data_IF_438614787779
#
_entry.id   IF_438614787779
#
_cell.length_a   1.000
_cell.length_b   1.000
_cell.length_c   1.000
_cell.angle_alpha   90.00
_cell.angle_beta   90.00
_cell.angle_gamma   90.00
#
_symmetry.space_group_name_H-M   'P 1'
#
loop_
_entity.id
_entity.type
_entity.pdbx_description
1 polymer ?
#
# COMPACT_ATOMS: atom_id res chain seq x y z
N UNK A 1 0.06 46.09 -3.23
CA UNK A 1 -1.20 45.07 -3.26
C UNK A 1 -1.48 44.48 -1.57
N UNK A 2 -2.09 45.02 -0.60
CA UNK A 2 -2.48 44.52 0.75
C UNK A 2 -3.32 43.47 0.87
N UNK A 3 -2.28 41.95 1.49
CA UNK A 3 -2.71 40.77 1.61
C UNK A 3 -4.28 40.79 3.04
N UNK A 4 -4.93 39.96 2.62
CA UNK A 4 -6.23 40.13 3.51
C UNK A 4 -5.39 39.24 4.79
N UNK A 5 -5.73 40.00 6.28
CA UNK A 5 -5.20 39.36 7.57
C UNK A 5 -5.63 38.08 7.81
N UNK A 6 -5.10 37.32 8.38
CA UNK A 6 -5.34 36.08 8.90
C UNK A 6 -6.55 36.33 10.07
N UNK A 7 -7.55 35.78 10.21
CA UNK A 7 -9.02 36.13 11.54
C UNK A 7 -8.49 34.92 12.57
N UNK A 8 -7.37 34.20 12.55
CA UNK A 8 -7.03 32.97 13.34
C UNK A 8 -6.65 33.51 14.77
N UNK A 9 -7.05 33.32 15.99
CA UNK A 9 -6.35 34.38 17.20
C UNK A 9 -4.64 34.14 16.86
N UNK A 10 -3.90 35.32 17.23
CA UNK A 10 -2.60 34.57 17.76
C UNK A 10 -1.90 34.71 15.98
N UNK A 11 -2.53 35.15 15.06
CA UNK A 11 -1.59 34.48 13.99
C UNK A 11 -1.57 36.20 12.73
N UNK A 12 -0.12 36.82 13.01
CA UNK A 12 -0.18 37.90 12.72
C UNK A 12 0.19 37.72 10.88
N UNK A 13 -0.15 36.68 10.18
CA UNK A 13 0.48 35.99 8.63
C UNK A 13 -0.68 37.79 7.66
N UNK A 14 0.30 38.11 7.58
CA UNK A 14 -0.33 39.25 6.16
C UNK A 14 -0.46 40.19 6.99
N UNK A 15 -0.35 40.91 7.86
CA UNK A 15 -0.34 42.13 8.66
C UNK A 15 0.89 42.98 8.19
N UNK A 16 0.76 44.55 8.39
CA UNK A 16 1.95 45.04 7.81
C UNK A 16 3.37 45.01 7.97
N UNK A 17 3.54 44.39 9.05
CA UNK A 17 5.05 44.02 9.95
C UNK A 17 5.34 42.59 9.45
N UNK A 18 4.42 42.02 8.21
CA UNK A 18 5.51 40.72 7.48
C UNK A 18 5.52 41.06 6.49
N UNK A 19 6.88 40.35 5.75
CA UNK A 19 7.90 40.12 4.60
C UNK A 19 7.01 39.53 3.64
N UNK A 20 6.27 38.26 4.69
CA UNK A 20 5.91 37.15 3.33
C UNK A 20 4.43 37.14 3.09
N UNK A 21 3.96 37.30 1.76
CA UNK A 21 2.50 37.29 1.91
C UNK A 21 2.24 35.93 1.52
N UNK A 22 1.70 34.75 2.56
CA UNK A 22 1.05 34.03 2.67
C UNK A 22 0.15 33.55 1.52
N UNK A 23 -0.64 32.76 1.10
CA UNK A 23 -2.20 32.33 0.72
C UNK A 23 -3.02 32.43 1.74
N UNK A 24 -4.10 32.45 1.65
CA UNK A 24 -5.20 32.70 2.34
C UNK A 24 -6.79 32.23 1.82
N UNK A 25 -7.68 31.66 2.48
CA UNK A 25 -8.90 30.99 1.92
C UNK A 25 -9.54 31.85 2.78
N UNK A 26 -10.96 32.33 1.84
CA UNK A 26 -12.16 33.17 1.99
C UNK A 26 -13.05 31.68 3.42
N UNK A 27 -13.92 31.71 4.15
CA UNK A 27 -14.92 30.95 4.31
C UNK A 27 -15.61 30.71 3.61
N UNK A 28 -16.00 29.11 3.47
CA UNK A 28 -16.51 28.50 2.64
C UNK A 28 -18.09 29.03 2.69
N UNK A 29 -18.98 28.76 1.63
CA UNK A 29 -20.02 29.16 1.76
C UNK A 29 -21.25 27.83 1.92
N UNK A 30 -20.70 26.80 2.36
CA UNK A 30 -21.34 25.31 2.96
C UNK A 30 -21.56 25.26 3.88
N UNK A 31 -21.84 24.25 4.86
CA UNK A 31 -22.05 23.71 6.02
C UNK A 31 -20.67 23.89 6.21
N UNK A 32 -19.11 23.82 5.97
CA UNK A 32 -18.02 23.52 6.71
C UNK A 32 -18.10 25.15 7.24
N UNK A 33 -18.67 26.42 7.05
CA UNK A 33 -18.68 27.81 7.58
C UNK A 33 -18.61 27.46 8.93
N UNK A 34 -19.63 26.56 9.25
CA UNK A 34 -19.54 26.21 11.11
C UNK A 34 -18.68 25.51 11.23
N UNK A 35 -18.02 24.84 10.99
CA UNK A 35 -16.75 23.68 11.15
C UNK A 35 -16.04 24.88 11.41
N UNK A 36 -14.97 25.56 10.45
CA UNK A 36 -14.59 26.51 10.72
C UNK A 36 -14.68 27.50 11.73
N UNK A 37 -15.67 28.25 11.70
CA UNK A 37 -15.96 28.91 12.86
C UNK A 37 -15.66 28.26 14.54
N UNK A 38 -15.90 26.66 14.10
CA UNK A 38 -15.49 25.69 15.54
C UNK A 38 -14.27 25.79 15.61
N UNK A 39 -13.33 25.40 14.83
CA UNK A 39 -12.25 25.10 14.58
C UNK A 39 -11.05 26.02 15.14
N UNK A 40 -11.46 27.82 14.73
CA UNK A 40 -11.04 28.90 14.79
C UNK A 40 -10.84 29.06 16.07
N UNK A 41 -12.03 28.25 17.39
CA UNK A 41 -11.75 28.68 18.73
C UNK A 41 -11.55 30.19 19.24
N UNK A 42 -11.97 31.29 18.35
CA UNK A 42 -12.76 32.40 18.84
C UNK A 42 -13.61 32.61 19.10
N UNK A 43 -14.15 33.26 20.53
CA UNK A 43 -14.95 33.13 21.55
C UNK A 43 -16.11 34.61 20.32
N UNK A 44 -17.08 34.59 20.46
CA UNK A 44 -18.06 35.63 19.62
C UNK A 44 -18.11 36.00 18.34
N UNK A 45 -17.29 34.93 17.34
CA UNK A 45 -16.34 35.41 15.93
C UNK A 45 -17.54 35.11 14.66
N UNK A 46 -17.79 36.40 14.48
CA UNK A 46 -18.95 36.43 13.61
C UNK A 46 -18.11 37.05 12.00
N UNK A 47 -17.77 35.48 11.09
CA UNK A 47 -16.74 36.03 9.57
C UNK A 47 -17.65 36.72 8.42
N UNK A 48 -16.86 37.65 8.37
CA UNK A 48 -17.63 38.62 7.14
C UNK A 48 -17.11 38.32 5.91
N UNK A 49 -17.21 38.75 4.78
CA UNK A 49 -16.50 38.79 3.67
C UNK A 49 -15.56 39.25 3.60
N UNK A 50 -14.49 39.46 4.36
CA UNK A 50 -13.26 40.20 4.15
C UNK A 50 -12.72 39.18 5.23
N UNK A 51 -12.76 38.25 6.30
CA UNK A 51 -12.55 37.71 7.07
C UNK A 51 -11.67 36.34 5.82
N UNK A 52 -10.64 35.82 6.49
CA UNK A 52 -9.37 34.63 5.75
C UNK A 52 -8.97 34.27 6.56
N UNK A 53 -8.38 32.80 6.66
CA UNK A 53 -7.42 31.58 7.25
C UNK A 53 -6.72 32.05 6.37
N UNK A 54 -5.28 32.15 7.00
CA UNK A 54 -4.13 31.80 6.06
C UNK A 54 -3.55 30.40 5.83
N UNK A 55 -2.93 29.54 5.31
CA UNK A 55 -2.77 28.17 4.35
C UNK A 55 -2.05 27.87 5.42
N UNK A 56 -1.39 28.01 6.90
CA UNK A 56 -0.66 27.76 7.97
C UNK A 56 -1.48 27.04 8.75
N UNK A 57 -2.85 27.37 8.54
CA UNK A 57 -3.73 26.57 9.10
C UNK A 57 -4.56 25.50 8.93
N UNK A 58 -3.96 24.91 7.87
CA UNK A 58 -4.56 23.66 7.23
C UNK A 58 -3.62 22.97 7.35
N UNK A 59 -3.33 21.50 7.22
CA UNK A 59 -2.79 20.02 6.80
C UNK A 59 -2.51 20.25 5.86
N UNK A 60 -1.47 19.52 5.22
CA UNK A 60 -1.19 19.70 3.95
C UNK A 60 -2.01 18.84 2.87
N UNK A 61 -2.32 17.76 3.63
CA UNK A 61 -3.51 16.88 3.21
C UNK A 61 -4.98 17.32 2.53
N UNK A 62 -4.84 18.62 3.11
CA UNK A 62 -6.17 19.68 2.54
C UNK A 62 -5.83 20.18 1.59
N UNK A 63 -4.13 20.65 0.89
CA UNK A 63 -4.08 21.68 0.22
C UNK A 63 -3.52 21.09 -1.10
N UNK A 64 -4.13 21.66 -2.29
CA UNK A 64 -3.86 21.10 -3.52
C UNK A 64 -3.22 22.26 -4.70
N UNK A 65 -2.00 21.40 -4.61
CA UNK A 65 -0.98 22.42 -5.13
C UNK A 65 -1.06 21.91 -6.46
N UNK A 66 -1.10 20.95 -7.07
CA UNK A 66 -1.19 21.17 -8.43
C UNK A 66 -2.62 20.28 -8.95
N UNK A 67 -2.94 20.70 -10.46
CA UNK A 67 -4.13 20.52 -11.19
C UNK A 67 -3.74 19.12 -11.55
N UNK A 68 -4.69 17.92 -11.31
CA UNK A 68 -4.16 16.90 -12.22
C UNK A 68 -5.47 16.57 -13.08
N UNK A 69 -4.73 15.98 -14.26
CA UNK A 69 -5.78 15.44 -15.62
C UNK A 69 -5.62 14.16 -16.11
N UNK A 70 -6.13 13.64 -16.17
CA UNK A 70 -6.23 12.28 -16.41
C UNK A 70 -6.75 12.43 -18.06
N UNK A 71 -5.61 12.22 -18.87
CA UNK A 71 -6.13 11.84 -20.49
C UNK A 71 -6.70 11.07 -20.75
N UNK A 72 -7.44 10.69 -21.99
CA UNK A 72 -7.70 9.85 -22.76
C UNK A 72 -7.09 8.26 -23.07
N UNK A 73 -5.28 8.66 -23.04
CA UNK A 73 -4.99 7.54 -22.91
C UNK A 73 -4.21 7.00 -21.77
N UNK A 74 -4.69 7.12 -20.51
CA UNK A 74 -4.83 6.83 -19.22
C UNK A 74 -3.29 7.74 -18.63
N UNK A 75 -2.81 8.43 -19.14
CA UNK A 75 -2.15 9.12 -18.87
C UNK A 75 -2.29 10.42 -17.79
N UNK A 76 -1.55 10.89 -16.43
CA UNK A 76 -1.84 11.80 -16.08
C UNK A 76 -0.57 13.20 -15.64
N UNK A 77 -1.29 14.02 -16.51
CA UNK A 77 -1.03 15.38 -16.38
C UNK A 77 -1.20 15.83 -14.92
N UNK A 78 -0.05 16.33 -14.43
CA UNK A 78 -0.02 17.35 -13.36
C UNK A 78 0.62 18.76 -13.27
N UNK A 79 -0.02 19.52 -13.44
CA UNK A 79 0.85 21.22 -13.22
C UNK A 79 0.64 21.89 -12.13
N UNK A 80 1.30 22.48 -11.82
CA UNK A 80 1.54 22.94 -10.27
C UNK A 80 0.99 24.42 -10.70
N UNK A 81 -0.08 24.71 -9.48
CA UNK A 81 -0.86 25.84 -9.52
C UNK A 81 -0.70 27.03 -8.70
N UNK A 82 -0.73 27.75 -9.73
CA UNK A 82 0.02 29.38 -9.31
C UNK A 82 -0.77 29.71 -7.70
N UNK A 83 -2.18 29.52 -7.95
CA UNK A 83 -2.89 29.69 -6.00
C UNK A 83 -3.29 28.18 -5.94
N UNK A 84 -2.69 27.75 -4.51
CA UNK A 84 -3.39 26.59 -4.18
C UNK A 84 -4.62 27.02 -4.11
N UNK A 85 -5.87 25.68 -3.89
CA UNK A 85 -6.96 25.75 -3.04
C UNK A 85 -6.90 24.56 -2.43
N UNK A 86 -8.36 24.80 -1.61
CA UNK A 86 -8.51 23.40 -0.39
C UNK A 86 -9.54 22.80 -0.94
N UNK A 87 -9.29 20.98 -0.66
CA UNK A 87 -9.75 20.18 -0.80
C UNK A 87 -11.52 20.60 -0.11
N UNK A 88 -12.40 20.15 -0.24
CA UNK A 88 -14.02 19.86 -0.05
C UNK A 88 -14.39 19.60 1.32
N UNK A 89 -12.90 18.78 2.26
CA UNK A 89 -13.36 18.35 3.51
C UNK A 89 -12.66 19.17 3.71
N UNK A 90 -11.88 19.95 3.57
CA UNK A 90 -10.77 20.91 4.66
C UNK A 90 -11.73 21.92 5.40
N UNK A 91 -10.85 21.58 6.55
CA UNK A 91 -10.76 22.88 8.04
C UNK A 91 -9.60 23.23 8.58
N UNK A 92 -9.71 24.39 9.20
CA UNK A 92 -8.23 24.81 9.78
C UNK A 92 -8.05 23.88 11.17
N UNK A 93 -6.98 22.99 11.24
CA UNK A 93 -6.51 22.22 12.35
C UNK A 93 -5.67 22.94 12.72
N UNK A 94 -4.38 23.34 12.57
CA UNK A 94 -3.52 23.81 13.07
C UNK A 94 -3.19 25.24 13.01
N UNK A 95 -2.88 25.68 14.67
CA UNK A 95 -2.63 27.07 15.26
C UNK A 95 -1.33 27.59 16.14
N UNK A 96 -0.26 27.28 15.47
CA UNK A 96 0.98 27.63 15.28
C UNK A 96 1.46 28.77 16.39
N UNK A 97 0.14 29.64 16.53
CA UNK A 97 0.63 30.71 17.76
C UNK A 97 -0.03 30.50 19.27
N UNK A 98 -1.03 29.25 19.39
CA UNK A 98 -1.91 28.77 20.22
C UNK A 98 -1.19 27.35 20.71
N UNK A 99 -1.28 26.94 22.37
CA UNK A 99 -0.78 25.76 22.33
C UNK A 99 -1.14 24.53 22.05
N UNK A 100 -0.53 23.82 21.59
CA UNK A 100 -0.79 22.43 20.40
C UNK A 100 -1.98 21.82 20.99
N UNK A 101 -2.11 21.76 21.97
CA UNK A 101 -3.79 20.84 22.38
C UNK A 101 -4.50 21.54 21.80
N UNK A 102 -4.80 22.67 21.31
CA UNK A 102 -5.52 23.32 20.01
C UNK A 102 -5.46 22.77 18.69
N UNK A 103 -4.24 22.38 18.56
CA UNK A 103 -4.04 21.78 16.99
C UNK A 103 -3.84 20.59 16.77
N UNK A 104 -4.88 19.99 15.90
CA UNK A 104 -5.21 18.58 15.55
C UNK A 104 -4.66 17.95 14.28
N UNK A 105 -3.37 17.11 14.28
CA UNK A 105 -3.32 16.91 13.02
C UNK A 105 -4.81 15.68 12.42
N UNK A 106 -5.41 15.88 11.25
CA UNK A 106 -6.62 15.33 10.85
C UNK A 106 -5.99 14.15 10.68
N UNK A 107 -6.83 13.01 10.72
CA UNK A 107 -5.92 11.78 10.67
C UNK A 107 -5.87 11.40 9.11
N UNK A 108 -4.99 10.70 8.44
CA UNK A 108 -4.55 10.07 7.33
C UNK A 108 -6.03 9.69 6.76
N UNK A 109 -5.96 10.16 5.86
CA UNK A 109 -7.42 9.11 4.74
C UNK A 109 -7.01 8.05 4.54
N UNK A 110 -8.20 7.14 4.40
CA UNK A 110 -7.95 5.70 4.39
C UNK A 110 -7.61 5.75 3.04
N UNK A 111 -7.00 4.62 2.58
CA UNK A 111 -6.43 4.60 1.20
C UNK A 111 -8.15 3.79 0.14
N UNK A 112 -8.04 3.94 -0.67
CA UNK A 112 -9.09 3.44 -1.37
C UNK A 112 -8.95 1.85 -1.68
N UNK A 113 -10.31 0.87 -2.07
CA UNK A 113 -9.89 -0.38 -1.68
C UNK A 113 -9.14 -1.04 -3.46
N UNK A 114 -9.41 -0.25 -4.49
CA UNK A 114 -8.75 -0.58 -5.29
C UNK A 114 -6.95 -0.59 -5.10
N UNK A 115 -6.47 0.76 -4.56
CA UNK A 115 -5.28 0.80 -4.38
C UNK A 115 -4.91 -0.32 -3.06
N UNK A 116 -5.42 -0.27 -2.17
CA UNK A 116 -5.30 -1.34 -1.02
C UNK A 116 -4.97 -2.42 -1.82
N UNK A 117 -5.78 -2.86 -2.66
CA UNK A 117 -5.70 -4.42 -3.09
C UNK A 117 -4.54 -4.78 -4.07
N UNK A 118 -4.07 -3.69 -5.05
CA UNK A 118 -2.98 -3.64 -5.80
C UNK A 118 -1.49 -3.44 -5.11
N UNK A 119 -1.42 -2.68 -3.87
CA UNK A 119 -0.95 -2.86 -3.15
C UNK A 119 -0.43 -3.82 -2.18
N UNK A 120 -1.54 -4.77 -1.83
CA UNK A 120 -1.17 -6.17 -1.36
C UNK A 120 -0.98 -7.29 -2.50
N UNK A 121 -1.52 -7.06 -3.44
CA UNK A 121 -0.92 -8.36 -4.86
C UNK A 121 0.70 -7.68 -5.19
N UNK A 122 1.45 -6.72 -4.73
CA UNK A 122 2.49 -6.58 -5.81
C UNK A 122 3.19 -6.97 -4.16
N UNK A 123 2.99 -6.92 -2.69
CA UNK A 123 3.74 -7.37 -2.01
C UNK A 123 3.41 -9.14 -1.79
N UNK A 124 2.63 -9.28 -2.34
CA UNK A 124 2.44 -11.04 -2.11
C UNK A 124 3.43 -11.57 -3.52
N UNK A 125 3.54 -10.80 -4.96
CA UNK A 125 4.29 -11.05 -5.87
C UNK A 125 6.03 -10.69 -5.43
N UNK A 126 5.90 -9.86 -4.37
CA UNK A 126 7.55 -9.50 -4.07
C UNK A 126 8.11 -10.48 -3.17
N UNK A 127 7.08 -10.73 -2.39
CA UNK A 127 7.55 -12.00 -1.40
C UNK A 127 7.53 -13.24 -2.08
N UNK A 128 6.47 -13.38 -3.03
CA UNK A 128 6.95 -14.81 -3.78
C UNK A 128 7.87 -14.77 -4.56
N UNK A 129 8.77 -13.43 -5.43
CA UNK A 129 10.09 -13.79 -5.99
C UNK A 129 11.27 -13.97 -4.72
N UNK A 130 11.17 -13.50 -3.70
CA UNK A 130 11.88 -13.42 -2.76
C UNK A 130 12.14 -14.79 -2.22
N UNK A 131 11.07 -15.46 -2.52
CA UNK A 131 11.21 -16.54 -1.67
C UNK A 131 11.69 -17.44 -3.15
N UNK A 132 11.09 -17.39 -4.21
CA UNK A 132 11.81 -18.19 -5.56
C UNK A 132 13.48 -18.17 -5.71
N UNK A 133 13.66 -16.79 -4.99
CA UNK A 133 15.93 -16.71 -5.16
C UNK A 133 16.15 -17.47 -4.08
N UNK A 134 15.50 -17.88 -2.86
CA UNK A 134 16.09 -18.29 -1.50
C UNK A 134 15.99 -20.19 -1.93
N UNK A 135 14.91 -20.48 -2.63
CA UNK A 135 14.66 -21.80 -2.68
C UNK A 135 15.36 -22.40 -4.05
N UNK A 136 16.13 -21.78 -4.38
CA UNK A 136 16.58 -22.43 -5.64
C UNK A 136 17.29 -23.94 -5.75
N UNK A 137 16.63 -25.33 -6.24
CA UNK A 137 17.70 -25.86 -6.65
C UNK A 137 18.46 -25.87 -7.72
N UNK A 138 19.85 -25.51 -7.50
CA UNK A 138 20.91 -25.54 -8.62
C UNK A 138 21.85 -26.60 -9.36
N UNK A 139 21.27 -27.84 -8.56
CA UNK A 139 21.98 -29.15 -9.27
C UNK A 139 21.41 -30.16 -8.50
N UNK A 140 21.10 -31.30 -9.38
CA UNK A 140 20.68 -32.19 -8.56
C UNK A 140 21.55 -33.22 -7.31
N UNK A 141 22.82 -32.52 -7.53
CA UNK A 141 23.19 -32.93 -6.15
C UNK A 141 22.64 -32.53 -4.77
N UNK A 142 22.16 -31.27 -5.02
CA UNK A 142 21.81 -30.41 -3.78
C UNK A 142 20.33 -30.96 -3.61
N UNK A 143 19.50 -31.07 -4.48
CA UNK A 143 18.48 -31.84 -4.37
C UNK A 143 18.52 -33.24 -3.65
N UNK A 144 19.51 -34.15 -3.73
CA UNK A 144 20.47 -35.02 -3.41
C UNK A 144 20.72 -35.12 -2.10
N UNK A 145 21.04 -33.99 -1.62
CA UNK A 145 21.17 -33.94 -0.12
C UNK A 145 20.00 -32.89 0.73
N UNK A 146 19.44 -31.95 0.13
CA UNK A 146 18.37 -31.24 0.90
C UNK A 146 17.16 -32.49 0.77
N UNK A 147 17.03 -33.40 0.03
CA UNK A 147 15.95 -34.12 0.72
C UNK A 147 15.30 -34.43 1.66
N UNK A 148 16.43 -35.10 2.56
CA UNK A 148 16.71 -35.15 3.70
C UNK A 148 15.84 -34.45 4.90
N UNK A 149 15.96 -32.90 4.54
CA UNK A 149 15.55 -31.98 5.53
C UNK A 149 14.23 -31.21 5.28
N UNK A 150 13.93 -31.22 3.70
CA UNK A 150 12.95 -30.43 3.31
C UNK A 150 11.68 -31.18 2.83
N UNK A 151 11.94 -33.38 2.85
CA UNK A 151 10.86 -33.52 2.58
C UNK A 151 9.76 -33.83 4.35
N UNK A 152 8.74 -33.30 4.07
CA UNK A 152 7.58 -34.10 4.83
C UNK A 152 7.95 -35.58 5.85
N UNK A 153 7.91 -35.61 6.65
CA UNK A 153 7.57 -36.84 7.37
C UNK A 153 7.07 -38.43 6.83
N UNK A 154 5.94 -38.20 6.67
CA UNK A 154 4.73 -38.83 5.60
C UNK A 154 5.20 -39.78 4.60
N UNK A 155 6.37 -39.21 4.12
CA UNK A 155 7.10 -39.24 2.74
C UNK A 155 8.85 -40.08 2.91
N UNK A 156 8.26 -41.11 2.30
CA UNK A 156 9.84 -42.00 2.00
C UNK A 156 10.30 -41.51 0.90
N UNK A 157 11.77 -41.85 0.69
CA UNK A 157 12.54 -41.32 -0.14
C UNK A 157 13.83 -42.23 -1.02
N UNK A 158 13.53 -42.25 -2.10
CA UNK A 158 15.23 -43.45 -2.53
C UNK A 158 16.00 -42.26 -3.64
N UNK A 159 17.49 -42.69 -3.17
CA UNK A 159 17.95 -42.05 -3.89
C UNK A 159 19.45 -42.61 -4.71
N UNK A 160 19.08 -42.56 -6.27
CA UNK A 160 19.86 -42.98 -7.36
C UNK A 160 20.96 -41.74 -7.69
N UNK A 161 21.80 -42.43 -8.36
CA UNK A 161 22.88 -41.74 -9.11
C UNK A 161 21.36 -40.50 -10.40
N UNK A 162 21.04 -41.40 -10.77
CA UNK A 162 20.04 -40.68 -12.36
C UNK A 162 18.82 -40.35 -11.25
N UNK A 163 18.17 -40.21 -10.02
CA UNK A 163 16.96 -39.67 -9.98
C UNK A 163 16.77 -40.19 -8.65
N UNK A 164 15.77 -39.34 -7.88
CA UNK A 164 14.83 -39.48 -6.47
C UNK A 164 13.62 -39.39 -6.77
N UNK A 165 13.39 -40.60 -5.74
CA UNK A 165 12.16 -41.10 -6.09
C UNK A 165 11.38 -40.55 -4.31
N UNK A 166 10.12 -39.76 -4.63
CA UNK A 166 9.62 -39.60 -3.23
C UNK A 166 8.39 -40.37 -3.57
N UNK A 167 7.87 -41.15 -2.42
CA UNK A 167 6.58 -41.76 -2.02
C UNK A 167 6.34 -42.27 -0.91
N UNK A 168 4.48 -42.66 -1.26
CA UNK A 168 4.09 -42.25 0.09
C UNK A 168 3.34 -43.99 0.31
N UNK A 169 3.56 -44.81 1.29
CA UNK A 169 2.96 -46.08 1.32
C UNK A 169 1.68 -45.71 2.39
N UNK A 170 0.22 -46.74 2.03
CA UNK A 170 -0.39 -46.97 3.12
C UNK A 170 -0.11 -47.89 3.41
N UNK A 171 -0.25 -48.29 4.95
CA UNK A 171 0.70 -49.61 5.33
C UNK A 171 -0.66 -50.09 6.41
N UNK A 172 -1.77 -49.49 6.07
CA UNK A 172 -3.28 -50.23 6.59
C UNK A 172 -3.39 -51.29 6.14
N UNK A 173 -3.19 -52.31 5.45
CA UNK A 173 -3.91 -53.78 4.71
C UNK A 173 -2.06 -54.21 3.90
N UNK A 174 -2.10 -54.70 2.74
CA UNK A 174 -1.45 -55.19 1.90
C UNK A 174 -0.45 -54.19 1.57
N UNK A 175 0.59 -52.94 2.37
CA UNK A 175 2.07 -52.26 1.58
C UNK A 175 1.45 -52.00 0.56
N UNK A 176 0.97 -50.51 -0.38
CA UNK A 176 0.52 -50.28 -1.52
C UNK A 176 0.85 -48.78 -1.44
N UNK A 177 1.75 -48.44 -2.25
CA UNK A 177 2.13 -47.21 -3.15
C UNK A 177 0.78 -46.05 -3.53
N UNK A 178 0.55 -45.34 -2.52
CA UNK A 178 -0.71 -44.10 -3.15
C UNK A 178 -0.03 -43.24 -3.63
N UNK A 179 0.94 -42.66 -3.81
CA UNK A 179 1.29 -41.74 -4.54
C UNK A 179 3.01 -41.81 -4.60
N UNK A 180 3.73 -41.64 -5.87
CA UNK A 180 4.96 -41.44 -5.86
C UNK A 180 5.30 -40.17 -7.13
N UNK A 181 6.10 -39.70 -6.96
CA UNK A 181 7.10 -38.73 -7.51
C UNK A 181 8.52 -38.78 -7.86
N UNK A 182 8.37 -39.22 -9.20
CA UNK A 182 10.46 -39.46 -9.44
C UNK A 182 10.91 -37.99 -10.36
N UNK A 183 11.95 -37.71 -9.62
CA UNK A 183 12.71 -36.19 -9.91
C UNK A 183 13.84 -37.23 -10.88
N UNK A 184 14.27 -36.72 -12.29
CA UNK A 184 15.44 -37.43 -12.73
C UNK A 184 15.89 -36.22 -12.74
N UNK A 185 17.52 -36.71 -13.04
CA UNK A 185 18.90 -35.70 -12.98
C UNK A 185 18.45 -34.94 -14.02
N UNK A 186 17.85 -34.74 -15.05
CA UNK A 186 17.43 -33.46 -15.68
C UNK A 186 16.30 -32.52 -15.54
N UNK A 187 15.71 -33.17 -13.94
CA UNK A 187 14.84 -32.70 -13.48
C UNK A 187 13.70 -32.71 -14.22
N UNK A 188 13.27 -33.58 -15.15
CA UNK A 188 12.08 -34.62 -15.31
C UNK A 188 11.77 -34.70 -14.34
N UNK A 189 10.23 -34.38 -13.90
CA UNK A 189 9.51 -35.36 -13.10
C UNK A 189 8.21 -36.05 -13.66
N UNK A 190 8.28 -37.69 -13.16
CA UNK A 190 6.63 -38.29 -13.45
C UNK A 190 6.21 -38.29 -11.82
N UNK A 191 4.82 -38.67 -12.40
CA UNK A 191 4.08 -38.46 -10.59
C UNK A 191 3.09 -39.39 -11.26
N UNK A 192 2.77 -40.44 -10.25
CA UNK A 192 2.07 -41.72 -10.30
C UNK A 192 1.05 -41.32 -9.35
N UNK A 193 -0.21 -42.05 -9.15
CA UNK A 193 -1.38 -42.21 -7.98
C UNK A 193 -1.47 -43.40 -8.17
N UNK A 194 -1.41 -44.44 -7.18
CA UNK A 194 -1.49 -45.66 -7.86
C UNK A 194 -0.48 -46.54 -8.79
N UNK A 195 -1.17 -47.36 -9.22
CA UNK A 195 -0.15 -47.76 -11.18
C UNK A 195 -0.78 -46.67 -12.01
N UNK A 196 -1.05 -45.84 -11.91
CA UNK A 196 -1.55 -44.86 -13.11
C UNK A 196 -0.39 -43.69 -12.96
N UNK A 197 -0.02 -43.80 -13.93
CA UNK A 197 1.00 -42.72 -14.23
C UNK A 197 0.40 -41.11 -14.88
N UNK A 198 0.60 -39.77 -13.96
CA UNK A 198 -0.24 -38.60 -14.58
C UNK A 198 0.07 -38.54 -15.87
N UNK A 199 -0.63 -37.78 -16.38
CA UNK A 199 0.09 -36.40 -17.47
C UNK A 199 0.99 -35.14 -16.98
N UNK A 200 1.51 -34.61 -17.70
CA UNK A 200 2.28 -34.18 -17.55
C UNK A 200 1.70 -32.28 -17.35
N UNK A 201 0.21 -32.46 -18.18
CA UNK A 201 -0.82 -31.05 -18.28
C UNK A 201 -1.50 -31.40 -17.03
N UNK A 202 -1.80 -32.43 -16.32
CA UNK A 202 -2.41 -32.54 -14.79
C UNK A 202 -1.61 -32.35 -13.70
N UNK A 203 -0.27 -31.93 -13.50
CA UNK A 203 0.38 -31.12 -12.43
C UNK A 203 1.17 -30.17 -13.07
N UNK A 204 0.70 -29.52 -14.01
CA UNK A 204 1.64 -28.26 -14.72
C UNK A 204 1.47 -26.65 -14.11
N UNK A 205 0.46 -27.06 -13.56
CA UNK A 205 0.52 -25.82 -12.14
C UNK A 205 1.05 -25.63 -11.36
N UNK A 206 2.16 -26.74 -10.21
CA UNK A 206 2.84 -26.88 -9.27
C UNK A 206 3.83 -26.27 -9.73
N UNK A 207 4.55 -26.19 -11.00
CA UNK A 207 5.61 -25.65 -11.61
C UNK A 207 5.97 -24.55 -12.30
N UNK A 208 4.26 -23.54 -12.05
CA UNK A 208 4.46 -22.13 -12.31
C UNK A 208 5.02 -21.35 -11.55
#
# INVERSE_FOLDING_TARGET
MMGRKCCVPGCNSNYDNTDVHVHSFAFPKDDRKCLWIKKINRAGFVPTKHSVVCIKHFSEQFIIHNHRVVKPDGTVLEVKRNRPILTSDAFPSLHANQPNYLSEEPAPKRKAPEERLSEMRKRDDNNFANWNEKDIITSFSTLSDCCRSKIPKELQFIQDQKFVLLYKIDPTSMPKIVFSIKVFDDFTVDIWHGPKKLRSQDYSYMFR
#
